data_IF_194768678129
#
_entry.id   IF_194768678129
#
_cell.length_a   1.000
_cell.length_b   1.000
_cell.length_c   1.000
_cell.angle_alpha   90.00
_cell.angle_beta   90.00
_cell.angle_gamma   90.00
#
_symmetry.space_group_name_H-M   'P 1'
#
loop_
_entity.id
_entity.type
_entity.pdbx_description
1 polymer ?
#
# COMPACT_ATOMS: atom_id res chain seq x y z
N UNK A 1 -8.51 13.25 -17.06
CA UNK A 1 -9.60 12.14 -17.25
C UNK A 1 -10.28 11.79 -15.81
N UNK A 2 -9.14 10.84 -15.50
CA UNK A 2 -9.75 10.53 -14.53
C UNK A 2 -10.71 11.23 -13.21
N UNK A 3 -10.63 12.37 -12.97
CA UNK A 3 -10.75 13.35 -12.11
C UNK A 3 -12.44 13.29 -12.89
N UNK A 4 -12.78 13.42 -13.77
CA UNK A 4 -13.86 13.66 -14.71
C UNK A 4 -14.85 12.71 -14.43
N UNK A 5 -14.21 11.58 -15.19
CA UNK A 5 -15.01 10.56 -14.88
C UNK A 5 -15.70 10.11 -14.00
N UNK A 6 -14.74 10.15 -12.37
CA UNK A 6 -14.90 10.04 -11.30
C UNK A 6 -16.30 11.00 -10.48
N UNK A 7 -16.03 12.35 -11.21
CA UNK A 7 -17.11 13.16 -10.84
C UNK A 7 -18.38 12.80 -11.63
N UNK A 8 -18.33 13.10 -12.63
CA UNK A 8 -19.10 12.67 -13.71
C UNK A 8 -20.58 10.96 -12.58
N UNK A 9 -19.60 9.95 -12.51
CA UNK A 9 -20.27 8.73 -11.38
C UNK A 9 -20.61 9.22 -10.22
N UNK A 10 -19.63 9.83 -9.77
CA UNK A 10 -19.99 10.15 -7.93
C UNK A 10 -21.11 11.19 -7.58
N UNK A 11 -21.21 12.33 -8.73
CA UNK A 11 -22.17 13.38 -8.81
C UNK A 11 -23.55 12.48 -9.36
N UNK A 12 -23.35 11.40 -10.38
CA UNK A 12 -24.68 10.64 -10.59
C UNK A 12 -25.37 9.94 -9.19
N UNK A 13 -24.50 9.35 -8.61
CA UNK A 13 -25.06 8.44 -6.86
C UNK A 13 -25.77 9.13 -6.34
N UNK A 14 -24.89 10.56 -6.19
CA UNK A 14 -25.85 11.31 -5.53
C UNK A 14 -27.27 11.74 -5.57
N UNK A 15 -27.12 12.10 -7.17
CA UNK A 15 -28.44 12.37 -7.77
C UNK A 15 -30.08 11.61 -7.69
N UNK A 16 -29.34 9.95 -7.56
CA UNK A 16 -30.40 9.04 -7.29
C UNK A 16 -30.51 9.11 -5.63
N UNK A 17 -29.49 9.34 -4.56
CA UNK A 17 -29.44 8.66 -3.41
C UNK A 17 -29.14 9.86 -2.87
N UNK A 18 -28.87 11.12 -2.40
CA UNK A 18 -28.09 12.20 -1.24
C UNK A 18 -27.63 11.61 -0.37
N UNK A 19 -26.23 11.52 -0.12
CA UNK A 19 -25.58 10.76 0.90
C UNK A 19 -25.73 9.63 0.67
N UNK A 20 -25.89 8.86 -0.33
CA UNK A 20 -25.19 7.34 -0.77
C UNK A 20 -23.72 7.42 -0.57
N UNK A 21 -23.03 6.51 0.05
CA UNK A 21 -21.65 6.28 0.24
C UNK A 21 -20.92 5.58 -1.02
N UNK A 22 -19.92 6.58 -1.34
CA UNK A 22 -19.41 6.47 -3.08
C UNK A 22 -17.92 7.26 -2.83
N UNK A 23 -16.90 6.14 -3.27
CA UNK A 23 -15.64 6.06 -3.35
C UNK A 23 -15.14 6.95 -4.32
N UNK A 24 -13.56 7.40 -4.44
CA UNK A 24 -13.09 7.74 -5.74
C UNK A 24 -12.02 7.15 -5.56
N UNK A 25 -12.22 6.50 -6.77
CA UNK A 25 -11.67 4.86 -7.79
C UNK A 25 -10.39 5.44 -8.30
N UNK A 26 -9.47 4.95 -8.65
CA UNK A 26 -8.76 4.80 -9.68
C UNK A 26 -7.99 3.17 -9.90
N UNK A 27 -8.04 2.76 -10.99
CA UNK A 27 -7.09 1.93 -11.63
C UNK A 27 -6.24 2.41 -12.54
N UNK A 28 -4.94 2.16 -12.06
CA UNK A 28 -3.56 3.35 -13.68
C UNK A 28 -2.93 2.36 -13.45
N UNK A 29 -2.40 1.46 -14.92
CA UNK A 29 -1.25 1.18 -14.86
C UNK A 29 -0.55 1.49 -16.51
N UNK A 30 0.28 1.68 -16.57
CA UNK A 30 1.08 1.68 -18.08
C UNK A 30 1.21 1.14 -19.56
N UNK A 31 1.74 1.00 -19.91
CA UNK A 31 1.18 0.16 -21.41
C UNK A 31 2.91 -0.15 -22.02
N UNK A 32 3.18 -1.11 -22.40
CA UNK A 32 4.79 -1.57 -22.92
C UNK A 32 4.33 -0.72 -24.38
N UNK A 33 5.25 -0.34 -24.70
CA UNK A 33 5.10 0.38 -26.10
C UNK A 33 5.57 -1.31 -27.09
N UNK A 34 6.33 -1.54 -26.65
CA UNK A 34 6.58 -2.55 -27.94
C UNK A 34 5.66 -3.89 -28.11
N UNK A 35 4.81 -3.94 -27.28
CA UNK A 35 3.81 -5.55 -26.58
C UNK A 35 2.40 -4.66 -26.60
N UNK A 36 1.89 -3.57 -26.68
CA UNK A 36 0.71 -3.14 -26.17
C UNK A 36 0.18 -3.54 -25.00
N UNK A 37 1.06 -4.63 -24.44
CA UNK A 37 0.38 -5.43 -22.73
C UNK A 37 0.45 -4.48 -21.91
N UNK A 38 -0.26 -4.47 -20.88
CA UNK A 38 -0.06 -3.22 -19.84
C UNK A 38 0.80 -4.36 -18.67
N UNK A 39 1.73 -2.82 -18.24
CA UNK A 39 2.71 -3.09 -17.39
C UNK A 39 2.55 -2.33 -15.72
N UNK A 40 2.73 -3.08 -14.94
CA UNK A 40 2.84 -2.37 -13.31
C UNK A 40 4.32 -2.62 -12.72
N UNK A 41 3.94 -1.99 -11.43
CA UNK A 41 5.42 -1.69 -10.76
C UNK A 41 6.18 -0.64 -11.65
N UNK A 42 5.87 -0.13 -12.41
CA UNK A 42 6.33 1.07 -13.11
C UNK A 42 6.39 2.44 -11.83
N UNK A 43 6.99 3.77 -12.73
CA UNK A 43 6.88 5.02 -11.85
C UNK A 43 5.19 5.58 -12.52
N UNK A 44 4.86 6.00 -13.28
CA UNK A 44 4.03 6.45 -13.84
C UNK A 44 2.46 6.07 -13.18
N UNK A 45 2.02 5.45 -13.25
CA UNK A 45 0.94 4.62 -12.52
C UNK A 45 1.25 5.31 -10.62
N UNK A 46 2.41 4.92 -10.40
CA UNK A 46 2.40 5.74 -8.63
C UNK A 46 2.29 6.92 -9.10
N UNK A 47 2.86 7.84 -9.76
CA UNK A 47 2.83 9.49 -9.92
C UNK A 47 1.04 9.90 -9.95
N UNK A 48 0.61 9.02 -10.74
CA UNK A 48 -1.06 9.23 -10.73
C UNK A 48 -1.54 9.12 -9.77
N UNK A 49 -1.40 7.58 -9.14
CA UNK A 49 -1.98 7.43 -7.86
C UNK A 49 -1.71 8.28 -6.78
N UNK A 50 -0.68 9.02 -6.24
CA UNK A 50 -0.03 10.14 -5.71
C UNK A 50 -1.34 11.63 -5.96
N UNK A 51 -0.95 11.74 -7.32
CA UNK A 51 -1.88 13.11 -7.60
C UNK A 51 -3.76 12.59 -7.52
N UNK A 52 -4.00 11.93 -7.89
CA UNK A 52 -5.36 11.16 -7.57
C UNK A 52 -6.03 11.11 -6.01
N UNK A 53 -5.19 10.77 -5.15
CA UNK A 53 -5.07 10.65 -4.03
C UNK A 53 -5.66 11.71 -3.09
N UNK A 54 -4.36 12.57 -3.80
CA UNK A 54 -4.61 14.14 -3.03
C UNK A 54 -6.33 15.01 -3.97
N UNK A 55 -6.48 14.60 -4.86
CA UNK A 55 -7.79 15.25 -5.50
C UNK A 55 -9.03 14.40 -4.86
N UNK A 56 -8.79 13.23 -4.18
CA UNK A 56 -10.16 12.53 -3.88
C UNK A 56 -9.81 13.22 -2.24
N UNK A 57 -8.51 13.43 -1.63
CA UNK A 57 -9.15 14.25 -0.34
C UNK A 57 -9.28 15.50 -0.42
N UNK A 58 -9.24 15.97 -1.65
CA UNK A 58 -9.83 17.66 -1.78
C UNK A 58 -11.48 17.41 -2.20
N UNK A 59 -12.03 16.24 -2.64
CA UNK A 59 -13.28 16.47 -2.99
C UNK A 59 -14.16 15.80 -1.75
N UNK A 60 -13.55 15.25 -0.90
CA UNK A 60 -13.73 14.64 0.51
C UNK A 60 -14.16 13.09 0.32
N UNK A 61 -14.02 12.58 -0.43
CA UNK A 61 -14.51 11.23 -0.90
C UNK A 61 -12.88 10.09 -0.42
N UNK A 62 -13.56 8.75 0.03
CA UNK A 62 -12.71 8.03 0.84
C UNK A 62 -11.90 7.68 -0.83
N UNK A 63 -10.63 7.25 -0.88
CA UNK A 63 -10.23 7.10 -1.53
C UNK A 63 -9.78 5.32 -2.25
N UNK A 64 -9.55 4.53 -3.55
CA UNK A 64 -9.32 3.17 -3.79
C UNK A 64 -8.31 3.78 -4.78
N UNK A 65 -7.15 2.81 -4.81
CA UNK A 65 -6.37 2.49 -5.78
C UNK A 65 -5.62 1.13 -5.33
N UNK A 66 -4.50 0.84 -6.11
CA UNK A 66 -3.53 0.29 -6.54
C UNK A 66 -3.69 -1.22 -5.43
N UNK A 67 -3.07 -2.11 -4.71
CA UNK A 67 -2.76 -2.49 -4.27
C UNK A 67 -1.25 -3.41 -4.77
N UNK A 68 -1.32 -5.02 -4.77
CA UNK A 68 -0.58 -5.70 -4.59
C UNK A 68 -0.19 -6.28 -6.30
N UNK A 69 -0.06 -5.00 -7.08
CA UNK A 69 -0.36 -5.28 -8.82
C UNK A 69 0.94 -5.74 -9.64
N UNK A 70 0.44 -6.46 -10.50
CA UNK A 70 2.09 -7.19 -10.99
C UNK A 70 1.43 -7.78 -12.43
N UNK A 71 2.38 -7.86 -13.39
CA UNK A 71 2.31 -8.56 -14.89
C UNK A 71 3.06 -10.05 -14.91
N UNK A 72 3.79 -9.88 -14.20
CA UNK A 72 4.24 -11.19 -13.54
C UNK A 72 3.07 -12.89 -14.07
N UNK A 73 3.48 -13.95 -14.66
CA UNK A 73 2.79 -14.91 -14.86
C UNK A 73 2.99 -15.88 -13.82
N UNK A 74 4.35 -15.79 -12.98
CA UNK A 74 4.46 -16.38 -12.21
C UNK A 74 4.67 -15.79 -10.63
N UNK A 75 4.54 -16.45 -9.28
CA UNK A 75 5.01 -15.60 -8.05
C UNK A 75 6.88 -15.52 -8.06
N UNK A 76 7.51 -15.11 -8.86
CA UNK A 76 8.81 -14.52 -9.23
C UNK A 76 9.23 -13.21 -8.54
N UNK A 77 10.69 -13.00 -8.90
CA UNK A 77 11.01 -11.96 -8.33
C UNK A 77 10.60 -10.41 -9.36
N UNK A 78 9.72 -10.33 -10.52
CA UNK A 78 9.34 -9.53 -11.11
C UNK A 78 7.72 -9.45 -10.61
N UNK A 79 7.01 -10.32 -10.41
CA UNK A 79 5.87 -10.42 -9.11
C UNK A 79 6.28 -9.81 -8.35
N UNK A 80 6.92 -9.91 -7.38
CA UNK A 80 7.43 -9.41 -6.29
C UNK A 80 8.11 -7.94 -6.28
N UNK A 81 8.66 -7.07 -7.13
CA UNK A 81 8.81 -5.74 -7.15
C UNK A 81 7.97 -5.09 -7.86
N UNK A 82 7.36 -5.72 -8.69
CA UNK A 82 5.96 -4.93 -9.15
C UNK A 82 5.02 -4.34 -8.00
N UNK A 83 4.65 -5.90 -7.19
CA UNK A 83 3.43 -5.80 -6.15
C UNK A 83 4.09 -4.65 -5.08
N UNK A 84 5.37 -4.69 -4.96
CA UNK A 84 6.08 -4.07 -3.61
C UNK A 84 5.88 -2.31 -4.24
N UNK A 85 6.56 -2.14 -5.44
CA UNK A 85 6.43 -0.61 -6.06
C UNK A 85 5.46 -0.55 -5.99
N UNK A 86 4.29 -1.06 -5.72
CA UNK A 86 2.54 -0.47 -5.77
C UNK A 86 1.71 -0.26 -4.86
N UNK A 87 2.43 -1.49 -3.96
CA UNK A 87 2.01 -1.78 -2.26
C UNK A 87 2.61 -0.33 -1.81
N UNK A 88 4.01 -0.25 -1.88
CA UNK A 88 4.40 1.03 -0.67
C UNK A 88 3.89 1.96 -1.26
N UNK A 89 3.31 2.71 -2.81
CA UNK A 89 2.91 3.40 -2.99
C UNK A 89 1.32 3.90 -2.83
N UNK A 90 0.55 2.67 -2.42
CA UNK A 90 -0.33 2.62 -2.33
C UNK A 90 -0.92 3.12 -0.51
N UNK A 91 0.08 2.71 0.09
CA UNK A 91 0.34 2.81 1.21
C UNK A 91 1.05 4.38 1.44
N UNK A 92 1.75 4.99 0.87
CA UNK A 92 2.23 6.19 1.31
C UNK A 92 1.23 7.38 0.60
N UNK A 93 0.15 6.81 -0.34
CA UNK A 93 -0.80 7.64 -1.24
C UNK A 93 -1.68 8.43 0.12
N UNK A 94 -1.58 7.01 1.16
CA UNK A 94 -3.28 7.01 2.07
C UNK A 94 -4.22 7.15 1.44
N UNK A 95 -4.15 5.64 0.96
CA UNK A 95 -5.42 4.94 0.47
C UNK A 95 -6.22 4.43 1.66
N UNK A 96 -7.81 4.58 1.59
CA UNK A 96 -8.64 4.25 2.13
C UNK A 96 -9.16 2.83 2.04
N UNK A 97 -9.27 2.40 1.27
CA UNK A 97 -10.11 1.09 0.29
C UNK A 97 -8.51 0.28 -0.98
N UNK A 98 -8.03 -0.72 -0.26
CA UNK A 98 -7.28 -1.31 -1.12
C UNK A 98 -7.73 -2.80 -1.84
N UNK A 99 -8.28 -2.87 -3.33
CA UNK A 99 -9.28 -3.77 -3.13
C UNK A 99 -8.46 -5.23 -3.96
N UNK A 100 -7.11 -4.71 -4.42
CA UNK A 100 -6.25 -5.81 -4.93
C UNK A 100 -5.21 -6.02 -3.73
N UNK A 101 -5.33 -6.39 -2.96
CA UNK A 101 -4.23 -6.07 -1.99
C UNK A 101 -3.37 -7.93 -1.92
N UNK A 102 -3.77 -8.78 -2.38
CA UNK A 102 -3.26 -9.64 -2.03
C UNK A 102 -3.86 -10.93 -3.21
N UNK A 103 -3.21 -11.32 -4.26
CA UNK A 103 -3.03 -12.41 -4.63
C UNK A 103 -3.20 -12.39 -6.17
N UNK A 104 -3.20 -11.38 -6.97
CA UNK A 104 -3.11 -11.04 -7.90
C UNK A 104 -1.78 -11.23 -8.85
N UNK A 105 -2.08 -11.66 -9.62
CA UNK A 105 -1.43 -12.30 -10.96
C UNK A 105 -1.49 -11.49 -12.38
N UNK A 106 -0.28 -12.25 -13.33
CA UNK A 106 -0.63 -12.19 -14.53
C UNK A 106 -1.79 -10.73 -14.89
N UNK A 107 -1.02 -9.58 -14.82
CA UNK A 107 -1.93 -8.56 -15.13
C UNK A 107 -3.28 -8.38 -14.45
N UNK A 108 -3.67 -9.48 -13.42
CA UNK A 108 -5.57 -9.38 -13.37
C UNK A 108 -6.10 -10.72 -13.66
N UNK A 109 -5.20 -11.44 -14.51
CA UNK A 109 -6.22 -12.65 -15.22
C UNK A 109 -6.12 -13.92 -14.31
N UNK A 110 -4.99 -14.20 -13.05
CA UNK A 110 -5.57 -15.08 -12.00
C UNK A 110 -5.11 -15.05 -10.67
N UNK A 111 -5.84 -15.20 -9.79
CA UNK A 111 -5.77 -15.41 -8.55
C UNK A 111 -4.98 -16.30 -8.03
N UNK A 112 -3.57 -16.27 -7.67
CA UNK A 112 -2.47 -17.36 -7.46
C UNK A 112 -2.21 -17.25 -5.53
N UNK A 113 -2.38 -18.67 -5.04
CA UNK A 113 -2.47 -19.02 -3.85
C UNK A 113 -1.44 -18.79 -2.96
N UNK A 114 -0.03 -19.31 -3.68
CA UNK A 114 1.62 -18.45 -3.38
C UNK A 114 1.43 -17.20 -3.84
N UNK A 115 1.03 -16.50 -4.19
CA UNK A 115 1.12 -14.82 -4.42
C UNK A 115 0.51 -13.98 -3.33
N UNK A 116 -0.64 -14.92 -2.73
CA UNK A 116 -1.46 -14.26 -1.78
C UNK A 116 -1.04 -14.34 -0.22
N UNK A 117 0.16 -15.36 -0.49
CA UNK A 117 0.59 -15.54 0.88
C UNK A 117 1.58 -14.65 1.26
N UNK A 118 2.55 -14.84 0.21
CA UNK A 118 3.54 -13.62 -0.12
C UNK A 118 3.10 -12.22 0.44
N UNK A 119 2.09 -11.61 -0.39
CA UNK A 119 1.36 -10.68 -0.65
C UNK A 119 0.90 -10.01 1.16
N UNK A 120 0.08 -11.03 1.40
CA UNK A 120 -0.82 -10.97 2.89
C UNK A 120 0.57 -10.67 4.15
N UNK A 121 1.92 -11.20 3.65
CA UNK A 121 2.87 -11.00 4.62
C UNK A 121 3.57 -9.56 4.30
N UNK A 122 3.91 -9.12 3.27
CA UNK A 122 4.11 -7.91 3.02
C UNK A 122 2.80 -7.00 3.36
N UNK A 123 1.72 -7.30 3.18
CA UNK A 123 0.37 -6.61 4.07
C UNK A 123 0.47 -5.95 5.85
N UNK A 124 0.50 -7.34 6.15
CA UNK A 124 1.83 -7.24 7.79
C UNK A 124 2.48 -6.44 7.89
N UNK A 125 3.85 -6.09 7.06
CA UNK A 125 4.75 -5.25 7.23
C UNK A 125 4.45 -3.65 6.76
N UNK A 126 3.61 -3.84 6.12
CA UNK A 126 2.76 -1.87 5.55
C UNK A 126 1.74 -2.06 6.89
N UNK A 127 1.03 -2.64 7.36
CA UNK A 127 0.44 -2.09 8.74
C UNK A 127 1.20 -2.08 9.72
N UNK A 128 2.31 -2.61 10.24
CA UNK A 128 3.46 -2.43 11.00
C UNK A 128 3.67 -0.85 10.77
N UNK A 129 4.10 -0.35 9.69
CA UNK A 129 4.82 0.45 8.61
C UNK A 129 3.83 1.30 9.26
N UNK A 130 2.67 1.58 9.16
CA UNK A 130 1.95 2.43 9.20
C UNK A 130 1.82 2.93 10.68
N UNK A 131 2.09 2.55 11.72
CA UNK A 131 2.09 2.65 13.16
C UNK A 131 3.28 4.02 13.60
N UNK A 132 4.17 4.05 12.08
CA UNK A 132 4.91 5.10 12.45
C UNK A 132 6.43 4.46 13.54
N UNK A 133 6.65 5.80 14.72
CA UNK A 133 7.33 5.17 15.42
C UNK A 133 7.38 6.33 16.80
N UNK A 134 7.36 5.19 17.78
CA UNK A 134 6.99 4.96 19.04
C UNK A 134 7.90 6.17 19.58
N UNK A 135 7.42 7.23 19.98
CA UNK A 135 7.73 8.04 20.86
C UNK A 135 8.10 8.79 22.54
N UNK A 136 7.23 7.22 23.00
CA UNK A 136 7.09 7.18 24.14
C UNK A 136 8.36 6.80 25.16
N UNK A 137 8.33 7.31 26.32
CA UNK A 137 9.72 7.06 27.20
C UNK A 137 10.28 5.67 26.73
N UNK A 138 9.49 4.49 26.86
CA UNK A 138 9.61 3.38 26.40
C UNK A 138 10.44 3.40 25.20
N UNK A 139 10.17 3.88 24.18
CA UNK A 139 9.96 4.48 22.59
C UNK A 139 11.57 4.73 22.74
N UNK A 140 12.17 6.09 23.63
CA UNK A 140 13.28 6.34 23.77
C UNK A 140 14.03 5.35 23.77
N UNK A 141 14.42 3.89 25.02
CA UNK A 141 14.92 3.79 25.40
C UNK A 141 16.32 4.07 26.24
N UNK A 142 16.10 5.17 26.91
CA UNK A 142 17.11 5.73 27.57
C UNK A 142 17.63 5.25 28.51
N UNK A 143 16.97 4.04 29.08
CA UNK A 143 17.56 3.63 29.96
C UNK A 143 18.29 2.53 29.95
N UNK A 144 17.72 1.65 28.85
CA UNK A 144 18.24 0.62 28.12
C UNK A 144 19.88 1.21 27.90
N UNK A 145 20.12 2.08 26.91
CA UNK A 145 21.30 2.53 26.71
C UNK A 145 22.20 2.86 27.01
N UNK A 146 21.93 3.52 28.49
CA UNK A 146 22.70 4.04 29.77
C UNK A 146 23.48 2.19 30.27
N UNK A 147 22.21 1.63 30.63
CA UNK A 147 22.55 0.25 31.34
C UNK A 147 23.19 -0.83 30.70
N UNK A 148 23.52 -0.54 29.24
CA UNK A 148 24.06 -1.51 28.28
C UNK A 148 25.04 -0.91 28.07
N UNK A 149 25.69 0.61 28.07
CA UNK A 149 27.07 1.20 27.84
C UNK A 149 27.73 1.02 26.40
N UNK A 150 29.24 1.62 26.00
CA UNK A 150 29.39 1.58 24.67
C UNK A 150 30.13 0.15 24.70
N UNK A 151 30.28 -0.75 23.37
CA UNK A 151 30.86 -1.62 23.11
C UNK A 151 30.11 -2.86 23.39
N UNK A 152 29.11 -3.20 24.27
CA UNK A 152 28.45 -4.19 24.47
C UNK A 152 27.00 -4.17 23.15
N UNK A 153 25.53 -5.35 23.91
CA UNK A 153 24.65 -5.48 23.07
C UNK A 153 23.63 -5.50 23.52
N UNK A 154 22.27 -5.30 23.64
CA UNK A 154 20.99 -4.91 23.89
C UNK A 154 20.38 -6.64 23.66
N UNK A 155 20.82 -7.68 23.49
CA UNK A 155 19.78 -8.89 23.00
C UNK A 155 19.26 -9.70 24.82
N UNK A 156 20.03 -8.93 25.77
CA UNK A 156 19.70 -9.50 26.92
C UNK A 156 19.26 -8.73 27.68
N UNK A 157 19.25 -7.08 27.81
CA UNK A 157 18.93 -6.38 28.58
C UNK A 157 17.19 -6.33 28.94
N UNK A 158 17.18 -5.70 30.21
CA UNK A 158 15.53 -6.01 30.31
C UNK A 158 14.58 -5.24 29.80
N UNK A 159 14.91 -4.10 29.00
CA UNK A 159 14.10 -3.51 27.83
C UNK A 159 13.84 -4.15 26.76
N UNK A 160 14.76 -4.98 26.07
CA UNK A 160 14.62 -6.00 25.24
C UNK A 160 13.27 -6.96 25.44
N UNK A 161 13.90 -7.84 26.62
CA UNK A 161 12.84 -9.06 27.03
C UNK A 161 11.46 -8.29 27.33
N UNK A 162 11.23 -7.09 27.94
CA UNK A 162 10.01 -6.41 28.03
C UNK A 162 9.18 -5.96 26.72
N UNK A 163 9.68 -5.97 25.36
CA UNK A 163 9.12 -5.70 24.75
C UNK A 163 9.36 -6.38 23.55
N UNK A 164 10.02 -7.92 23.17
CA UNK A 164 10.21 -8.64 22.53
C UNK A 164 8.50 -9.07 21.49
N UNK A 165 7.55 -9.24 22.26
CA UNK A 165 6.66 -10.45 22.10
C UNK A 165 5.40 -9.31 21.56
N UNK A 166 5.58 -7.70 22.03
CA UNK A 166 4.77 -6.95 21.69
C UNK A 166 4.85 -5.79 20.81
#
# INVERSE_FOLDING_TARGET
QVLAEVLAGASFTQLIRPGAPVLFGTFASSISMQSGAPTFGTPEPSLVSYGAAQLARRLGLPFRTGGSLCASKVPDAQAAYESANTLNSTILAGTNFVLHSAGWLEGGLASCYEKFMMDIDQLGMQQKFCEGVDLSENGQAMDAIRQVGPGSHYLGCDHTQANFQT
#
